data_IF_440500420707
#
_entry.id   IF_440500420707
#
_cell.length_a   1.000
_cell.length_b   1.000
_cell.length_c   1.000
_cell.angle_alpha   90.00
_cell.angle_beta   90.00
_cell.angle_gamma   90.00
#
_symmetry.space_group_name_H-M   'P 1'
#
loop_
_entity.id
_entity.type
_entity.pdbx_description
1 polymer ?
#
# COMPACT_ATOMS: atom_id res chain seq x y z
N UNK A 1 -4.06 -22.67 36.61
CA UNK A 1 -4.48 -22.93 37.91
C UNK A 1 -3.87 -23.86 38.16
N UNK A 2 -3.28 -23.33 39.29
CA UNK A 2 -2.18 -24.29 40.64
C UNK A 2 -3.66 -24.79 41.61
N UNK A 3 -3.53 -25.88 41.31
CA UNK A 3 -4.41 -26.68 42.32
C UNK A 3 -3.47 -26.92 43.38
N UNK A 4 -4.28 -27.45 45.05
CA UNK A 4 -3.53 -27.10 46.42
C UNK A 4 -4.29 -28.24 46.91
N UNK A 5 -3.64 -29.48 46.67
CA UNK A 5 -4.18 -30.73 47.72
C UNK A 5 -3.74 -30.42 48.87
N UNK A 6 -4.75 -30.49 50.00
CA UNK A 6 -4.34 -30.13 51.55
C UNK A 6 -5.23 -31.19 52.21
N UNK A 7 -4.55 -31.86 53.31
CA UNK A 7 -5.17 -32.83 54.26
C UNK A 7 -6.42 -32.75 54.46
N UNK A 8 -7.74 -33.15 54.89
CA UNK A 8 -9.01 -33.10 55.44
C UNK A 8 -8.50 -32.38 56.92
N UNK A 9 -9.18 -31.65 57.41
CA UNK A 9 -9.51 -31.25 58.63
C UNK A 9 -10.61 -30.45 59.26
N UNK A 10 -11.16 -30.63 60.21
CA UNK A 10 -12.28 -30.01 60.74
C UNK A 10 -12.48 -28.67 60.85
N UNK A 11 -11.31 -27.81 60.56
CA UNK A 11 -11.48 -26.64 60.57
C UNK A 11 -10.12 -25.98 59.38
N UNK A 12 -10.50 -25.81 57.83
CA UNK A 12 -9.54 -25.18 57.07
C UNK A 12 -9.86 -24.00 56.73
N UNK A 13 -8.57 -23.41 56.45
CA UNK A 13 -8.42 -21.69 56.78
C UNK A 13 -7.02 -21.87 55.15
N UNK A 14 -8.27 -21.74 53.89
CA UNK A 14 -7.68 -21.90 53.03
C UNK A 14 -6.89 -20.62 52.34
N UNK A 15 -5.68 -20.06 52.36
CA UNK A 15 -4.84 -18.72 51.73
C UNK A 15 -5.01 -19.00 50.79
N UNK A 16 -5.44 -18.26 49.52
CA UNK A 16 -5.76 -18.18 48.17
C UNK A 16 -4.77 -17.21 47.91
N UNK A 17 -3.58 -17.27 47.36
CA UNK A 17 -2.28 -16.39 46.99
C UNK A 17 -2.85 -15.94 45.65
N UNK A 18 -3.02 -14.27 45.30
CA UNK A 18 -3.54 -14.13 44.03
C UNK A 18 -2.40 -14.49 43.06
N UNK A 19 -3.25 -14.94 41.99
CA UNK A 19 -2.78 -15.87 40.92
C UNK A 19 -2.26 -14.60 40.15
N UNK A 20 -2.28 -13.36 40.30
CA UNK A 20 -1.69 -12.16 39.59
C UNK A 20 -0.48 -12.03 39.01
N UNK A 21 0.22 -13.19 38.01
CA UNK A 21 0.56 -13.01 37.39
C UNK A 21 0.45 -11.40 36.60
N UNK A 22 1.17 -10.59 37.12
CA UNK A 22 1.17 -9.07 36.64
C UNK A 22 2.27 -9.07 35.46
N UNK A 23 1.35 -9.46 34.08
CA UNK A 23 2.62 -8.98 32.93
C UNK A 23 3.02 -7.81 33.20
N UNK A 24 4.01 -7.63 33.70
CA UNK A 24 4.97 -6.10 33.15
C UNK A 24 5.10 -6.32 31.69
N UNK A 25 4.26 -5.33 31.16
CA UNK A 25 4.09 -4.98 29.70
C UNK A 25 4.94 -3.80 29.86
N UNK A 26 6.48 -4.78 28.75
CA UNK A 26 7.66 -4.20 28.48
C UNK A 26 7.26 -3.41 27.24
N UNK A 27 7.68 -1.77 27.19
CA UNK A 27 7.47 -1.04 25.59
C UNK A 27 8.82 -1.05 25.13
N UNK A 28 9.22 -1.14 24.17
CA UNK A 28 10.30 -0.84 23.30
C UNK A 28 10.33 0.49 22.97
N UNK A 29 11.00 1.52 24.10
CA UNK A 29 11.07 2.95 23.33
C UNK A 29 12.21 3.86 22.52
N UNK A 30 12.54 5.03 22.63
CA UNK A 30 13.68 5.17 21.61
C UNK A 30 14.85 4.41 21.67
N UNK A 31 15.57 4.34 20.62
CA UNK A 31 16.79 3.85 20.69
C UNK A 31 17.14 2.37 21.02
N UNK A 32 15.45 1.19 21.05
CA UNK A 32 15.52 -0.01 21.27
C UNK A 32 15.68 0.04 22.68
N UNK A 33 15.61 0.59 23.57
CA UNK A 33 15.39 0.57 24.75
C UNK A 33 14.09 0.13 25.65
N UNK A 34 14.22 -0.71 26.12
CA UNK A 34 13.01 -1.16 26.74
C UNK A 34 12.82 -0.94 28.47
N UNK A 35 11.46 -0.27 28.14
CA UNK A 35 11.01 0.18 29.47
C UNK A 35 9.60 -0.40 30.01
N UNK A 36 9.73 -0.46 31.13
CA UNK A 36 8.01 -0.89 31.78
C UNK A 36 6.84 0.33 31.18
N UNK A 37 5.76 -0.11 30.70
CA UNK A 37 5.11 0.82 30.30
C UNK A 37 3.81 2.38 31.13
N UNK A 38 4.09 1.61 32.31
CA UNK A 38 3.69 2.17 33.67
C UNK A 38 4.97 3.33 34.05
N UNK A 39 5.93 3.56 33.79
CA UNK A 39 7.05 3.77 34.09
C UNK A 39 7.21 5.46 32.91
N UNK A 40 6.49 5.40 31.76
CA UNK A 40 6.52 5.92 30.55
C UNK A 40 5.16 7.43 31.03
N UNK A 41 6.27 8.33 31.18
CA UNK A 41 5.50 9.79 30.98
C UNK A 41 4.67 10.28 29.80
N UNK A 42 4.23 9.19 29.17
CA UNK A 42 3.66 9.74 27.83
C UNK A 42 2.43 7.92 27.31
N UNK A 43 1.62 8.06 26.79
CA UNK A 43 0.82 7.18 25.88
C UNK A 43 2.24 6.40 24.73
N UNK A 44 2.07 5.33 24.91
CA UNK A 44 2.05 4.41 23.94
C UNK A 44 1.31 3.54 23.52
N UNK A 45 1.06 2.47 22.53
CA UNK A 45 0.65 2.07 21.73
C UNK A 45 1.19 0.80 21.06
N UNK A 46 1.01 -0.66 21.28
CA UNK A 46 1.60 -1.46 20.33
C UNK A 46 0.72 -2.21 19.81
N UNK A 47 0.95 -2.96 18.88
CA UNK A 47 0.44 -4.20 18.18
C UNK A 47 1.92 -5.13 17.85
N UNK A 48 1.62 -6.14 18.45
CA UNK A 48 2.29 -7.46 17.79
C UNK A 48 1.58 -8.47 16.43
N UNK A 49 2.96 -9.05 16.09
CA UNK A 49 3.14 -9.64 14.68
C UNK A 49 1.87 -10.35 14.59
N UNK A 50 1.16 -10.88 15.86
CA UNK A 50 0.07 -11.75 15.39
C UNK A 50 -1.26 -10.82 15.26
N UNK A 51 -1.36 -9.51 15.39
CA UNK A 51 -2.25 -8.79 15.13
C UNK A 51 -2.31 -7.97 13.94
N UNK A 52 -1.17 -7.93 13.58
CA UNK A 52 -0.57 -6.85 11.76
C UNK A 52 -0.97 -8.32 10.69
N UNK A 53 -0.49 -9.79 10.81
CA UNK A 53 -0.66 -10.10 9.72
C UNK A 53 -1.52 -10.95 10.29
N UNK A 54 -2.93 -10.75 10.40
CA UNK A 54 -4.46 -11.74 10.45
C UNK A 54 -4.81 -11.00 9.06
N UNK A 55 -4.65 -10.25 8.90
CA UNK A 55 -5.22 -9.21 7.03
C UNK A 55 -4.24 -10.18 5.83
N UNK A 56 -2.85 -10.51 6.08
CA UNK A 56 -2.43 -11.02 5.05
C UNK A 56 -2.13 -9.71 4.29
N UNK A 57 -2.38 -8.45 4.47
CA UNK A 57 -1.92 -7.20 3.70
C UNK A 57 -0.54 -7.24 3.23
N UNK A 58 -0.09 -6.49 2.13
CA UNK A 58 1.10 -6.15 1.36
C UNK A 58 1.78 -5.01 2.23
N UNK A 59 0.86 -4.02 2.84
CA UNK A 59 1.23 -2.44 2.88
C UNK A 59 1.21 -2.43 4.32
N UNK A 60 2.25 -2.18 4.76
CA UNK A 60 2.01 -1.65 6.70
C UNK A 60 1.51 -0.85 6.92
N UNK A 61 0.92 -0.10 5.96
CA UNK A 61 -0.19 1.54 6.68
C UNK A 61 -1.34 0.54 6.60
N UNK A 62 -1.92 -0.31 5.44
CA UNK A 62 -3.30 -1.05 5.70
C UNK A 62 -2.69 -2.22 6.85
N UNK A 63 -1.80 -2.84 7.33
CA UNK A 63 -1.51 -3.83 8.11
C UNK A 63 -2.12 -3.11 9.91
N UNK A 64 -1.85 -1.85 9.67
CA UNK A 64 -2.00 -0.82 10.85
C UNK A 64 -3.17 -0.13 10.93
N UNK A 65 -4.08 -0.23 10.08
CA UNK A 65 -5.16 0.57 9.82
C UNK A 65 -6.51 -0.05 10.57
N UNK A 66 -7.36 0.89 11.28
CA UNK A 66 -8.38 0.52 12.66
C UNK A 66 -7.45 -0.04 13.33
N UNK A 67 -6.66 -0.63 13.65
CA UNK A 67 -5.92 -1.15 14.76
C UNK A 67 -5.37 -0.11 16.02
N UNK A 68 -5.50 1.16 15.76
CA UNK A 68 -4.30 1.94 16.79
C UNK A 68 -5.34 3.69 16.73
N UNK A 69 -5.07 3.42 18.21
CA UNK A 69 -6.86 5.03 18.34
C UNK A 69 -5.68 5.94 18.32
N UNK A 70 -6.20 7.31 17.73
CA UNK A 70 -5.76 8.64 17.37
C UNK A 70 -4.61 8.26 16.20
N UNK A 71 -4.71 7.71 15.10
CA UNK A 71 -4.09 7.24 13.74
C UNK A 71 -5.03 7.47 13.02
N UNK A 72 -5.10 8.45 12.03
CA UNK A 72 -6.09 8.40 10.77
C UNK A 72 -4.85 7.63 9.33
N UNK A 73 -5.43 7.05 9.06
CA UNK A 73 -4.84 5.98 7.60
C UNK A 73 -5.51 6.55 6.85
N UNK A 74 -4.83 6.97 5.51
CA UNK A 74 -5.26 7.15 4.27
C UNK A 74 -4.34 6.32 3.34
N UNK A 75 -5.19 5.54 2.38
CA UNK A 75 -4.84 5.20 0.86
C UNK A 75 -4.58 5.90 -0.47
N UNK A 76 -4.03 7.28 -0.94
CA UNK A 76 -4.12 7.25 -1.92
C UNK A 76 -4.89 6.50 -3.52
N UNK A 77 -4.93 5.41 -3.52
CA UNK A 77 -5.86 4.33 -3.83
C UNK A 77 -6.09 3.21 -3.63
N UNK A 78 -6.43 2.21 -4.24
CA UNK A 78 -6.77 0.82 -3.87
C UNK A 78 -5.86 0.12 -5.21
N UNK A 79 -5.30 0.94 -5.89
CA UNK A 79 -3.73 -0.16 -6.83
C UNK A 79 -3.01 -0.27 -6.14
N UNK A 80 -2.24 -1.30 -6.66
CA UNK A 80 -1.22 -2.18 -5.85
C UNK A 80 -0.01 -1.56 -5.66
N UNK A 81 1.09 -1.09 -4.32
CA UNK A 81 1.60 -0.56 -4.28
C UNK A 81 1.17 1.24 -3.91
N UNK A 82 -0.12 1.46 -3.64
CA UNK A 82 -0.44 3.04 -3.60
C UNK A 82 0.45 3.66 -2.58
N UNK A 83 0.19 4.85 -2.64
CA UNK A 83 1.22 5.50 -1.32
C UNK A 83 -0.43 5.55 -0.02
N UNK A 84 0.57 6.12 1.25
CA UNK A 84 -0.45 5.85 2.57
C UNK A 84 0.22 7.61 2.80
N UNK A 85 -0.92 7.83 3.99
CA UNK A 85 -0.85 8.88 4.62
C UNK A 85 -1.20 8.33 5.60
N UNK A 86 -0.53 8.48 6.94
CA UNK A 86 -1.01 8.23 8.13
C UNK A 86 -0.41 9.98 8.94
N UNK A 87 -1.88 10.11 9.53
CA UNK A 87 -1.47 11.38 10.37
C UNK A 87 -2.40 10.76 12.06
N UNK A 88 -1.24 11.17 12.79
CA UNK A 88 -1.02 11.36 14.36
C UNK A 88 -1.85 12.15 14.96
N UNK A 89 -2.43 11.98 15.82
CA UNK A 89 -3.89 13.00 16.45
C UNK A 89 -4.03 14.12 15.33
N UNK A 90 -4.18 14.32 14.66
CA UNK A 90 -4.29 15.37 13.48
C UNK A 90 -3.25 16.26 12.64
N UNK A 91 -3.71 16.91 11.78
CA UNK A 91 -2.78 17.58 10.75
C UNK A 91 -2.15 18.58 11.52
N UNK A 92 -0.80 18.97 11.40
CA UNK A 92 -0.43 20.07 12.42
C UNK A 92 -0.02 21.64 11.59
N UNK A 93 0.32 20.74 10.04
CA UNK A 93 0.85 22.00 9.30
C UNK A 93 0.14 22.11 7.79
N UNK A 94 0.14 23.29 7.67
CA UNK A 94 -1.26 23.20 6.66
C UNK A 94 -0.35 22.79 5.20
N UNK A 95 0.87 23.51 5.19
CA UNK A 95 1.66 23.21 3.82
C UNK A 95 2.55 22.37 3.67
N UNK A 96 3.19 21.40 5.18
CA UNK A 96 3.91 20.99 5.53
C UNK A 96 3.75 19.56 5.43
N UNK A 97 4.88 18.15 5.51
CA UNK A 97 4.84 17.08 5.56
C UNK A 97 4.15 16.79 7.12
N UNK A 98 3.00 15.88 7.42
CA UNK A 98 2.18 15.64 8.51
C UNK A 98 2.45 14.71 8.62
N UNK A 99 3.23 13.59 7.85
CA UNK A 99 3.68 11.96 8.33
C UNK A 99 4.58 11.69 9.55
N UNK A 100 4.18 10.89 10.12
CA UNK A 100 5.29 10.10 11.00
C UNK A 100 6.57 9.80 10.90
N UNK A 101 7.91 10.20 11.72
CA UNK A 101 8.95 9.43 11.30
C UNK A 101 8.75 7.46 11.83
N UNK A 102 9.54 7.05 10.85
CA UNK A 102 9.42 5.53 10.87
C UNK A 102 10.88 5.28 11.55
N UNK A 103 11.13 4.42 12.57
CA UNK A 103 12.35 4.00 12.91
C UNK A 103 11.94 2.26 13.18
N UNK A 104 13.32 1.95 12.51
CA UNK A 104 13.41 0.68 12.52
C UNK A 104 14.56 0.31 13.22
N UNK A 105 14.47 -0.80 14.32
CA UNK A 105 15.28 -1.18 15.23
C UNK A 105 15.99 -0.12 15.57
N UNK A 106 15.59 0.85 16.17
CA UNK A 106 15.95 2.17 16.79
C UNK A 106 17.01 2.77 15.69
N UNK A 107 16.81 3.04 14.52
CA UNK A 107 17.27 3.55 13.56
C UNK A 107 15.93 4.25 12.72
N UNK A 108 16.16 5.76 12.37
CA UNK A 108 15.15 6.20 11.80
C UNK A 108 16.07 6.03 10.15
N UNK A 109 14.42 5.57 9.55
CA UNK A 109 14.18 5.55 8.17
C UNK A 109 13.33 6.84 7.14
N UNK A 110 13.90 6.33 6.28
CA UNK A 110 12.91 7.47 5.15
C UNK A 110 11.76 6.88 4.24
N UNK A 111 10.50 7.20 4.52
CA UNK A 111 9.43 6.37 3.85
C UNK A 111 8.60 7.78 2.91
N UNK A 112 9.42 8.62 2.91
CA UNK A 112 8.50 9.73 1.17
C UNK A 112 8.61 9.08 0.62
N UNK A 113 7.91 9.42 -0.69
CA UNK A 113 7.58 9.33 -2.00
C UNK A 113 8.72 10.04 -2.22
N UNK A 114 9.60 9.35 -3.69
CA UNK A 114 10.73 10.24 -4.16
C UNK A 114 10.01 11.43 -4.94
N UNK A 115 9.08 11.81 -5.67
CA UNK A 115 8.57 12.58 -6.27
C UNK A 115 7.39 13.01 -5.52
N UNK A 116 7.02 14.23 -5.26
CA UNK A 116 5.59 14.45 -4.61
C UNK A 116 5.10 15.14 -5.74
N UNK A 117 4.06 14.54 -6.43
CA UNK A 117 2.71 14.81 -7.17
C UNK A 117 2.01 15.85 -6.93
N UNK A 118 2.65 16.97 -5.75
CA UNK A 118 1.68 17.81 -5.38
C UNK A 118 0.50 18.46 -5.44
N UNK A 119 -0.16 19.04 -5.97
CA UNK A 119 -1.57 19.20 -5.55
C UNK A 119 -2.24 18.96 -6.98
N UNK A 120 -1.26 18.01 -7.85
CA UNK A 120 -1.73 17.93 -9.17
C UNK A 120 -3.40 16.99 -9.35
N UNK A 121 -4.05 17.67 -9.50
CA UNK A 121 -4.95 16.23 -10.41
C UNK A 121 -4.99 15.59 -11.08
N UNK A 122 -3.80 15.26 -11.27
CA UNK A 122 -3.81 14.50 -12.48
C UNK A 122 -2.23 13.81 -12.82
N UNK A 123 -1.77 12.58 -12.76
CA UNK A 123 -0.87 12.14 -12.74
C UNK A 123 -0.61 10.93 -12.17
N UNK A 124 0.93 10.11 -12.32
CA UNK A 124 0.91 8.78 -11.65
C UNK A 124 1.06 8.95 -10.55
N UNK A 125 0.30 7.99 -9.72
CA UNK A 125 0.40 7.75 -8.11
C UNK A 125 1.66 6.91 -7.52
N UNK A 126 2.75 7.58 -7.33
CA UNK A 126 3.88 6.59 -7.14
C UNK A 126 3.82 6.39 -5.56
N UNK A 127 4.04 5.46 -5.47
CA UNK A 127 4.72 4.56 -4.12
C UNK A 127 5.51 5.24 -3.17
N UNK A 128 5.34 5.28 -1.79
CA UNK A 128 5.70 5.97 -0.74
C UNK A 128 6.70 4.63 -0.55
N UNK A 129 8.01 4.80 0.37
CA UNK A 129 8.95 4.36 0.83
C UNK A 129 8.38 3.21 1.90
N UNK A 130 7.03 3.22 2.88
CA UNK A 130 6.51 2.39 3.49
C UNK A 130 6.66 1.17 3.13
N UNK A 131 5.96 1.00 1.79
CA UNK A 131 6.14 -0.29 1.00
C UNK A 131 7.18 -1.02 1.30
N UNK A 132 8.69 -1.35 0.88
CA UNK A 132 9.45 -1.67 1.54
C UNK A 132 9.31 -2.29 2.74
N UNK A 133 8.61 -2.21 3.64
CA UNK A 133 8.70 -2.54 5.11
C UNK A 133 7.44 -3.86 4.88
N UNK A 134 8.26 -5.21 5.26
CA UNK A 134 7.36 -5.93 4.79
C UNK A 134 6.46 -6.34 6.49
N UNK A 135 5.55 -6.36 6.58
CA UNK A 135 4.82 -7.00 7.72
C UNK A 135 4.61 -8.03 8.26
N UNK A 136 5.34 -8.92 7.76
CA UNK A 136 5.58 -10.65 7.85
C UNK A 136 6.64 -10.08 8.54
N UNK A 137 7.95 -9.41 8.41
CA UNK A 137 9.14 -9.20 9.42
C UNK A 137 9.33 -8.21 10.39
N UNK A 138 7.81 -8.06 10.80
CA UNK A 138 7.54 -7.15 12.15
C UNK A 138 7.18 -7.86 13.40
N UNK A 139 7.98 -8.01 14.38
CA UNK A 139 7.74 -8.81 15.56
C UNK A 139 6.30 -7.45 16.45
N UNK A 140 7.22 -5.96 16.66
CA UNK A 140 5.85 -5.67 17.29
C UNK A 140 6.00 -3.86 16.31
N UNK A 141 4.93 -2.74 16.71
CA UNK A 141 5.00 -2.05 16.17
C UNK A 141 4.81 -0.95 17.40
N UNK A 142 5.25 -0.07 17.65
CA UNK A 142 4.96 0.50 18.67
C UNK A 142 4.89 2.21 18.12
N UNK A 143 3.39 2.88 18.78
CA UNK A 143 3.70 4.41 18.39
C UNK A 143 3.58 5.79 19.66
N UNK A 144 4.53 6.66 19.11
CA UNK A 144 4.82 7.16 20.01
C UNK A 144 4.15 9.06 19.89
N UNK A 145 2.99 8.99 20.18
CA UNK A 145 2.28 10.22 20.01
C UNK A 145 2.49 11.62 20.32
N UNK A 146 3.03 12.30 19.66
CA UNK A 146 2.55 14.14 19.94
C UNK A 146 4.23 14.44 19.95
N UNK A 147 4.46 15.37 21.30
CA UNK A 147 5.80 15.89 21.27
C UNK A 147 6.76 15.10 22.18
N UNK A 148 6.35 14.04 22.83
CA UNK A 148 7.10 13.19 23.48
C UNK A 148 8.18 12.47 22.81
N UNK A 149 7.31 12.30 21.23
CA UNK A 149 8.25 11.78 20.16
C UNK A 149 9.61 12.58 20.42
N UNK A 150 8.83 13.77 20.12
CA UNK A 150 10.41 15.17 19.71
C UNK A 150 11.73 15.01 20.66
N UNK A 151 11.22 14.73 21.89
CA UNK A 151 12.27 15.12 22.86
C UNK A 151 12.97 13.56 22.31
N UNK A 152 12.85 12.44 21.90
CA UNK A 152 13.37 11.37 21.73
C UNK A 152 14.39 11.51 20.42
N UNK A 153 13.36 11.78 19.23
CA UNK A 153 14.05 11.86 17.82
C UNK A 153 14.09 13.06 17.10
N UNK A 154 14.37 14.52 17.94
CA UNK A 154 14.03 15.38 17.48
C UNK A 154 12.66 16.05 17.09
N UNK A 155 13.21 17.65 16.15
CA UNK A 155 11.80 18.17 14.98
C UNK A 155 11.37 17.32 14.00
N UNK A 156 11.81 16.16 13.61
CA UNK A 156 11.63 15.00 12.54
C UNK A 156 10.64 14.65 12.86
N UNK A 157 10.38 14.20 14.60
CA UNK A 157 9.03 13.45 15.18
C UNK A 157 8.06 13.93 15.62
N UNK A 158 8.04 15.60 15.32
CA UNK A 158 6.99 16.37 16.02
C UNK A 158 5.77 15.72 15.33
N UNK A 159 5.55 15.39 14.78
CA UNK A 159 4.52 14.39 13.77
C UNK A 159 3.88 13.41 14.23
N UNK A 160 5.10 12.83 15.60
CA UNK A 160 4.65 11.30 16.38
C UNK A 160 5.74 10.21 15.51
N UNK A 161 5.76 9.00 16.01
CA UNK A 161 6.76 7.99 15.35
C UNK A 161 6.31 6.99 15.45
N UNK A 162 6.50 6.03 14.64
CA UNK A 162 6.03 4.66 14.40
C UNK A 162 7.57 3.84 14.51
N UNK A 163 7.52 3.34 15.85
CA UNK A 163 8.72 2.46 16.12
C UNK A 163 8.38 1.31 15.54
N UNK A 164 9.04 0.66 14.64
CA UNK A 164 9.22 -0.70 14.20
C UNK A 164 10.09 -2.03 14.90
N UNK A 165 10.16 -3.14 15.49
CA UNK A 165 10.99 -3.96 16.25
C UNK A 165 10.74 -5.01 14.80
N UNK A 166 11.71 -5.53 14.61
CA UNK A 166 12.04 -6.62 13.81
C UNK A 166 11.83 -7.77 14.13
N UNK A 167 11.88 -9.34 13.67
CA UNK A 167 11.62 -10.18 14.61
C UNK A 167 12.73 -10.88 14.72
N UNK A 168 13.24 -11.03 15.92
CA UNK A 168 14.59 -11.71 16.51
C UNK A 168 14.53 -13.43 16.61
N UNK A 169 15.61 -13.62 17.25
CA UNK A 169 16.01 -15.66 17.91
C UNK A 169 14.73 -15.23 19.01
N UNK A 170 14.25 -16.40 19.19
CA UNK A 170 13.52 -16.85 20.19
C UNK A 170 14.15 -16.27 21.48
N UNK A 171 13.60 -15.99 22.81
CA UNK A 171 13.93 -15.79 24.06
C UNK A 171 14.85 -17.45 24.76
N UNK A 172 15.80 -17.78 24.98
CA UNK A 172 16.40 -18.65 25.63
C UNK A 172 17.02 -19.65 25.13
N UNK A 173 17.70 -20.74 25.23
CA UNK A 173 18.78 -21.55 24.43
C UNK A 173 18.13 -22.78 23.85
N UNK A 174 18.13 -22.06 22.23
CA UNK A 174 17.35 -23.58 21.68
C UNK A 174 18.24 -24.55 20.85
N UNK A 175 18.42 -25.40 21.32
CA UNK A 175 19.16 -27.06 20.61
C UNK A 175 18.70 -26.89 18.98
N UNK A 176 18.12 -26.62 18.45
CA UNK A 176 17.14 -26.19 16.71
C UNK A 176 16.94 -25.03 16.65
N UNK A 177 17.32 -25.01 15.15
CA UNK A 177 16.59 -23.72 14.89
C UNK A 177 14.88 -23.82 14.29
N UNK A 178 14.21 -22.75 14.51
CA UNK A 178 12.89 -22.53 14.04
C UNK A 178 12.94 -22.10 12.86
N UNK A 179 12.01 -22.86 12.21
CA UNK A 179 12.16 -22.37 10.62
C UNK A 179 9.87 -22.09 10.56
N UNK A 180 9.87 -21.16 10.54
CA UNK A 180 8.54 -20.24 10.05
C UNK A 180 8.28 -20.43 8.93
N UNK A 181 7.73 -20.95 7.95
CA UNK A 181 6.85 -20.67 6.88
C UNK A 181 5.23 -19.86 6.77
N UNK A 182 5.14 -18.83 6.03
CA UNK A 182 4.00 -18.55 5.93
C UNK A 182 3.48 -18.34 4.60
N UNK A 183 2.34 -18.81 4.23
CA UNK A 183 1.39 -17.93 3.22
C UNK A 183 0.19 -17.34 3.03
N UNK A 184 0.03 -16.35 2.57
CA UNK A 184 -1.36 -15.91 2.23
C UNK A 184 -1.86 -15.54 1.09
N UNK A 185 -3.05 -15.63 0.45
CA UNK A 185 -3.74 -15.87 -0.72
C UNK A 185 -4.63 -15.73 -0.64
N UNK A 186 -5.02 -14.19 -1.33
CA UNK A 186 -6.60 -13.42 -1.25
C UNK A 186 -6.77 -12.84 -2.68
N UNK A 187 -8.01 -12.72 -2.97
CA UNK A 187 -9.05 -12.25 -4.13
C UNK A 187 -9.35 -11.35 -3.35
N UNK A 188 -9.67 -9.66 -4.39
CA UNK A 188 -10.24 -8.76 -4.05
C UNK A 188 -11.18 -8.61 -5.53
N UNK A 189 -12.53 -7.85 -5.01
CA UNK A 189 -13.45 -7.43 -5.67
C UNK A 189 -13.88 -6.23 -5.15
N UNK A 190 -14.19 -5.14 -6.29
CA UNK A 190 -15.02 -4.15 -5.94
C UNK A 190 -16.15 -4.33 -4.96
N UNK A 191 -16.53 -3.89 -4.08
CA UNK A 191 -17.51 -4.40 -2.96
C UNK A 191 -18.73 -3.16 -3.49
N UNK A 192 -18.66 -1.86 -3.43
CA UNK A 192 -19.40 -0.59 -3.52
C UNK A 192 -18.61 0.54 -4.97
N UNK A 193 -19.53 0.59 -6.28
CA UNK A 193 -19.27 1.47 -6.74
C UNK A 193 -20.56 3.00 -6.70
N UNK A 194 -20.14 3.83 -7.76
CA UNK A 194 -20.95 5.18 -7.96
C UNK A 194 -22.21 4.25 -8.59
N UNK A 195 -23.61 4.68 -8.41
CA UNK A 195 -24.80 4.22 -9.33
C UNK A 195 -24.63 4.79 -10.60
N UNK A 196 -24.71 4.46 -11.52
CA UNK A 196 -24.74 5.21 -12.99
C UNK A 196 -26.19 5.21 -13.26
N UNK A 197 -26.61 6.27 -14.03
CA UNK A 197 -27.76 6.22 -14.41
C UNK A 197 -28.02 5.78 -15.48
N UNK A 198 -28.68 5.21 -16.35
CA UNK A 198 -29.27 4.10 -17.18
C UNK A 198 -30.33 4.50 -17.91
N UNK A 199 -31.34 5.11 -17.85
CA UNK A 199 -32.01 5.45 -18.53
C UNK A 199 -32.12 6.41 -19.83
N UNK A 200 -30.77 7.50 -19.56
CA UNK A 200 -30.75 8.41 -20.93
C UNK A 200 -29.21 8.16 -21.55
N UNK A 201 -29.34 8.58 -22.97
CA UNK A 201 -28.37 8.18 -23.51
C UNK A 201 -27.06 9.15 -23.78
N UNK A 202 -26.33 9.30 -24.50
CA UNK A 202 -25.02 10.07 -25.08
C UNK A 202 -25.90 11.36 -25.63
N UNK A 203 -25.20 12.40 -25.03
CA UNK A 203 -26.01 13.41 -26.12
C UNK A 203 -26.32 14.65 -25.19
N UNK A 204 -25.96 16.25 -25.58
CA UNK A 204 -25.52 16.85 -25.12
C UNK A 204 -27.16 18.19 -24.71
N UNK A 205 -28.34 17.21 -24.57
CA UNK A 205 -29.59 18.02 -24.03
C UNK A 205 -30.83 17.38 -24.99
N UNK A 206 -31.86 17.65 -24.58
CA UNK A 206 -33.56 16.55 -24.95
C UNK A 206 -33.45 16.23 -26.50
N UNK A 207 -33.31 14.96 -26.47
CA UNK A 207 -34.20 14.27 -27.92
C UNK A 207 -33.42 13.77 -28.88
N UNK A 208 -31.91 14.38 -28.87
CA UNK A 208 -31.28 13.68 -29.95
C UNK A 208 -29.67 12.94 -29.19
N UNK A 209 -29.75 12.06 -30.06
CA UNK A 209 -28.55 10.90 -29.81
C UNK A 209 -26.93 11.55 -30.25
N UNK A 210 -26.22 12.08 -29.69
CA UNK A 210 -24.72 12.43 -29.88
C UNK A 210 -23.26 11.24 -29.65
N UNK A 211 -23.31 10.49 -30.78
CA UNK A 211 -22.33 9.91 -30.18
C UNK A 211 -21.10 10.27 -30.05
N UNK A 212 -20.76 11.55 -30.04
CA UNK A 212 -19.71 12.29 -29.56
C UNK A 212 -19.25 12.45 -28.66
N UNK A 213 -20.56 13.24 -27.94
CA UNK A 213 -20.79 13.95 -26.72
C UNK A 213 -19.87 13.36 -25.58
N UNK A 214 -19.34 14.17 -24.74
CA UNK A 214 -18.96 13.91 -23.24
C UNK A 214 -19.88 13.81 -22.13
N UNK A 215 -21.44 14.21 -22.74
CA UNK A 215 -22.56 14.21 -21.38
C UNK A 215 -23.36 12.94 -22.18
N UNK A 216 -24.07 12.35 -21.11
CA UNK A 216 -25.58 11.63 -21.18
C UNK A 216 -26.80 12.15 -20.48
N UNK A 217 -27.03 13.38 -21.66
CA UNK A 217 -28.52 14.10 -21.65
C UNK A 217 -28.85 13.78 -22.52
N UNK A 218 -29.15 12.85 -23.16
CA UNK A 218 -29.48 12.81 -24.84
C UNK A 218 -30.74 12.15 -24.52
N UNK A 219 -31.49 11.41 -25.61
CA UNK A 219 -32.73 10.47 -25.46
C UNK A 219 -32.69 10.01 -24.50
N UNK A 220 -33.72 8.71 -24.47
CA UNK A 220 -33.63 7.81 -23.58
C UNK A 220 -33.07 6.25 -24.49
N UNK A 221 -32.29 5.88 -23.67
CA UNK A 221 -31.79 4.57 -24.61
C UNK A 221 -32.93 3.33 -25.21
N UNK A 222 -34.07 3.31 -24.53
CA UNK A 222 -35.14 2.34 -24.79
C UNK A 222 -35.48 3.21 -26.49
N UNK A 223 -35.71 4.89 -26.45
CA UNK A 223 -36.31 5.26 -27.62
C UNK A 223 -34.85 6.08 -28.68
N UNK A 224 -34.02 5.33 -28.74
CA UNK A 224 -32.96 5.53 -29.22
C UNK A 224 -32.74 4.64 -31.11
N UNK A 225 -34.05 3.65 -30.85
CA UNK A 225 -34.66 3.01 -32.50
C UNK A 225 -35.43 4.31 -33.00
N UNK A 226 -35.93 5.15 -32.45
CA UNK A 226 -36.85 6.40 -33.12
C UNK A 226 -35.97 7.67 -33.24
N UNK A 227 -34.72 7.31 -32.71
CA UNK A 227 -33.71 9.12 -33.15
C UNK A 227 -33.65 9.75 -34.50
N UNK A 228 -33.98 10.58 -34.45
CA UNK A 228 -34.58 11.51 -35.86
C UNK A 228 -33.00 10.97 -36.56
N UNK A 229 -31.76 11.17 -36.55
CA UNK A 229 -30.48 10.92 -37.20
C UNK A 229 -29.82 9.78 -37.10
N UNK A 230 -30.01 9.04 -35.88
CA UNK A 230 -29.23 7.64 -36.00
C UNK A 230 -30.98 6.26 -35.68
N UNK A 231 -31.97 6.76 -35.62
CA UNK A 231 -33.07 5.27 -34.93
C UNK A 231 -33.33 4.71 -36.47
N UNK A 232 -33.51 2.89 -36.36
CA UNK A 232 -33.55 2.28 -37.19
C UNK A 232 -34.91 2.25 -38.07
N UNK A 233 -36.16 2.82 -37.24
CA UNK A 233 -36.98 3.11 -37.51
C UNK A 233 -37.64 4.36 -38.00
N UNK A 234 -36.72 5.34 -38.58
CA UNK A 234 -36.70 6.65 -38.73
C UNK A 234 -36.32 6.70 -40.65
N UNK A 235 -36.69 7.52 -41.19
CA UNK A 235 -35.78 8.14 -42.43
C UNK A 235 -34.76 9.09 -42.27
N UNK A 236 -33.80 8.12 -42.33
CA UNK A 236 -32.29 9.27 -41.97
C UNK A 236 -31.22 8.50 -43.10
N UNK A 237 -30.65 8.76 -42.83
CA UNK A 237 -28.82 8.79 -43.95
C UNK A 237 -28.49 7.89 -44.04
N UNK A 238 -29.11 7.00 -42.93
CA UNK A 238 -27.91 5.18 -43.00
C UNK A 238 -29.14 4.48 -43.14
N UNK A 239 -30.67 5.17 -43.21
CA UNK A 239 -31.35 3.95 -43.64
C UNK A 239 -31.83 4.32 -44.50
N UNK A 240 -31.48 5.56 -45.41
CA UNK A 240 -31.35 5.13 -46.81
C UNK A 240 -30.67 4.90 -47.65
N UNK A 241 -29.12 4.58 -46.85
CA UNK A 241 -28.01 3.79 -47.55
C UNK A 241 -27.95 2.33 -47.13
N UNK A 242 -28.64 2.10 -46.06
CA UNK A 242 -28.56 0.26 -45.47
C UNK A 242 -30.19 -0.28 -45.00
N UNK A 243 -31.35 0.20 -45.51
CA UNK A 243 -32.65 0.09 -45.25
C UNK A 243 -32.89 0.42 -44.44
N UNK A 244 -33.80 0.01 -43.62
CA UNK A 244 -34.25 0.47 -42.15
C UNK A 244 -34.60 -0.53 -41.36
N UNK A 245 -34.08 -0.99 -40.11
CA UNK A 245 -33.73 -1.08 -39.20
C UNK A 245 -34.23 -1.71 -38.05
N UNK A 246 -35.47 -1.96 -38.13
CA UNK A 246 -36.52 -2.09 -37.04
C UNK A 246 -35.73 -2.48 -35.81
N UNK A 247 -36.12 -1.02 -34.83
CA UNK A 247 -35.74 -1.46 -33.09
C UNK A 247 -34.46 -1.41 -33.30
N UNK A 248 -33.53 -0.85 -33.82
CA UNK A 248 -32.00 -0.85 -33.95
C UNK A 248 -31.47 0.70 -34.15
N UNK A 249 -30.44 1.20 -33.37
CA UNK A 249 -30.19 2.15 -34.08
C UNK A 249 -28.53 2.46 -34.09
N UNK A 250 -28.19 3.57 -35.14
CA UNK A 250 -26.62 3.27 -35.65
C UNK A 250 -25.79 3.54 -34.44
N UNK A 251 -25.07 3.03 -34.40
CA UNK A 251 -23.64 3.27 -33.66
C UNK A 251 -22.32 3.97 -34.61
N UNK A 252 -21.73 4.83 -35.02
CA UNK A 252 -21.04 4.98 -36.00
C UNK A 252 -19.66 4.98 -35.40
N UNK A 253 -19.52 4.64 -33.93
CA UNK A 253 -18.49 4.12 -33.67
C UNK A 253 -17.97 2.46 -33.50
N UNK A 254 -18.98 1.57 -33.75
CA UNK A 254 -19.35 0.41 -33.96
C UNK A 254 -18.90 -0.08 -35.51
N UNK A 255 -19.23 0.90 -36.52
CA UNK A 255 -19.03 1.21 -37.78
C UNK A 255 -17.29 1.51 -38.16
N UNK A 256 -17.02 2.30 -37.70
CA UNK A 256 -15.67 2.74 -37.28
C UNK A 256 -14.69 1.17 -36.59
N UNK A 257 -15.13 0.69 -36.03
CA UNK A 257 -14.58 -0.70 -35.17
C UNK A 257 -14.57 -2.04 -36.36
N UNK A 258 -15.32 -1.83 -37.80
CA UNK A 258 -15.84 -2.57 -38.46
C UNK A 258 -16.67 -3.56 -38.07
N UNK A 259 -17.17 -3.48 -37.63
CA UNK A 259 -18.51 -4.06 -36.73
C UNK A 259 -19.61 -3.12 -37.47
N UNK A 260 -20.92 -4.50 -37.16
CA UNK A 260 -21.96 -3.57 -37.66
C UNK A 260 -22.58 -2.31 -36.87
N UNK A 261 -22.94 -0.90 -37.70
CA UNK A 261 -22.79 -0.24 -36.71
C UNK A 261 -24.51 -0.46 -36.57
N UNK A 262 -25.20 -0.95 -36.79
CA UNK A 262 -26.81 -1.15 -36.21
C UNK A 262 -26.51 -1.84 -35.10
N UNK A 263 -27.49 -1.42 -34.36
CA UNK A 263 -27.55 -2.26 -33.11
C UNK A 263 -28.52 -2.52 -31.71
N UNK A 264 -29.24 -3.00 -31.17
CA UNK A 264 -30.25 -2.85 -30.77
C UNK A 264 -29.58 -1.67 -29.15
N UNK A 265 -30.37 -1.07 -28.33
CA UNK A 265 -30.76 -0.18 -27.52
C UNK A 265 -30.23 -1.18 -26.33
N UNK A 266 -29.38 -1.59 -25.36
CA UNK A 266 -28.73 -2.43 -24.31
C UNK A 266 -28.01 -1.58 -23.33
N UNK A 267 -28.17 -1.93 -22.01
CA UNK A 267 -27.64 -1.14 -20.98
C UNK A 267 -26.23 -1.56 -20.31
N UNK A 268 -25.18 -1.37 -20.78
CA UNK A 268 -24.10 -2.32 -20.03
C UNK A 268 -23.33 -1.47 -18.64
N UNK A 269 -22.86 -2.32 -18.01
CA UNK A 269 -22.14 -2.33 -16.73
C UNK A 269 -20.76 -1.92 -16.96
N UNK A 270 -20.46 -1.18 -18.11
CA UNK A 270 -18.86 -0.64 -18.03
C UNK A 270 -17.66 -0.57 -17.12
N UNK A 271 -18.51 -0.05 -15.92
CA UNK A 271 -17.39 -0.18 -14.62
C UNK A 271 -17.15 -1.76 -14.30
N UNK A 272 -18.20 -2.47 -14.02
CA UNK A 272 -17.98 -4.12 -13.97
C UNK A 272 -16.96 -4.74 -14.80
N UNK A 273 -17.60 -4.81 -16.26
CA UNK A 273 -17.09 -4.97 -17.46
C UNK A 273 -15.26 -4.92 -17.59
N UNK A 274 -15.19 -3.40 -16.94
CA UNK A 274 -13.67 -2.78 -16.79
C UNK A 274 -13.02 -3.30 -16.05
N UNK A 275 -13.36 -3.74 -14.84
CA UNK A 275 -12.98 -3.85 -13.52
C UNK A 275 -12.76 -5.68 -13.14
N UNK A 276 -10.94 -6.11 -12.85
CA UNK A 276 -11.16 -7.36 -12.65
C UNK A 276 -10.95 -8.18 -11.34
N UNK A 277 -10.79 -9.04 -10.75
CA UNK A 277 -10.57 -9.71 -9.73
C UNK A 277 -8.74 -9.08 -9.13
N UNK A 278 -8.19 -8.56 -8.22
CA UNK A 278 -7.51 -8.58 -7.94
C UNK A 278 -6.84 -10.00 -7.00
N UNK A 279 -5.46 -10.33 -7.44
CA UNK A 279 -5.08 -11.56 -7.04
C UNK A 279 -3.80 -11.03 -5.87
N UNK A 280 -3.54 -11.69 -4.43
CA UNK A 280 -2.42 -11.42 -4.07
C UNK A 280 -2.02 -12.29 -3.49
N UNK A 281 -0.82 -12.78 -3.48
CA UNK A 281 0.11 -14.19 -2.89
C UNK A 281 1.02 -13.81 -2.13
N UNK A 282 1.67 -13.82 -0.93
CA UNK A 282 2.95 -13.77 0.24
C UNK A 282 3.00 -14.69 0.61
N UNK A 283 4.46 -14.82 0.46
CA UNK A 283 5.38 -16.45 0.77
C UNK A 283 6.10 -15.50 1.33
N UNK A 284 6.42 -15.94 2.53
CA UNK A 284 7.82 -15.58 4.12
C UNK A 284 8.08 -16.98 4.47
N UNK A 285 9.55 -16.78 4.45
CA UNK A 285 10.24 -18.03 5.06
C UNK A 285 10.92 -16.79 6.05
N UNK A 286 11.03 -17.77 7.64
CA UNK A 286 12.03 -16.73 8.56
C UNK A 286 12.90 -18.44 9.10
N UNK A 287 13.49 -18.54 9.32
CA UNK A 287 14.71 -18.95 10.10
C UNK A 287 15.43 -18.31 11.34
N UNK A 288 15.22 -18.49 12.49
CA UNK A 288 15.75 -17.98 14.07
C UNK A 288 16.16 -19.22 15.07
N UNK A 289 17.22 -18.92 15.43
CA UNK A 289 17.66 -19.66 16.69
C UNK A 289 18.37 -18.65 17.62
N UNK A 290 18.70 -19.15 18.67
CA UNK A 290 19.24 -18.13 19.96
C UNK A 290 20.10 -19.42 20.57
N UNK A 291 21.52 -19.32 20.48
CA UNK A 291 22.51 -20.37 20.70
C UNK A 291 23.93 -19.62 21.94
N UNK A 292 23.52 -20.40 23.17
CA UNK A 292 24.26 -19.49 24.29
C UNK A 292 24.06 -18.21 24.28
N UNK A 293 24.88 -16.77 23.77
CA UNK A 293 24.81 -15.52 23.58
C UNK A 293 24.64 -15.22 22.67
N UNK A 294 24.57 -16.00 21.29
CA UNK A 294 24.05 -15.55 19.84
C UNK A 294 23.01 -15.69 19.85
N UNK A 295 21.87 -14.67 19.13
CA UNK A 295 20.80 -14.81 18.36
C UNK A 295 20.91 -14.34 17.57
N UNK A 296 20.13 -15.11 16.39
CA UNK A 296 20.26 -14.68 15.03
C UNK A 296 18.46 -15.06 14.38
N UNK A 297 18.33 -13.82 13.58
CA UNK A 297 16.65 -14.40 12.53
C UNK A 297 17.18 -13.85 11.10
N UNK A 298 17.09 -14.81 10.08
CA UNK A 298 16.96 -14.68 8.76
C UNK A 298 15.57 -14.52 8.08
N UNK A 299 15.02 -13.93 7.65
CA UNK A 299 13.84 -13.78 6.90
C UNK A 299 14.56 -13.89 5.03
N UNK A 300 13.45 -14.22 4.52
CA UNK A 300 13.09 -14.03 2.93
C UNK A 300 11.57 -14.41 2.27
N UNK A 301 11.44 -13.05 1.71
CA UNK A 301 9.43 -13.06 1.16
C UNK A 301 9.65 -12.71 -0.07
N UNK A 302 8.31 -12.95 -0.38
CA UNK A 302 7.92 -12.64 -1.93
C UNK A 302 6.34 -12.24 -1.81
N UNK A 303 6.14 -11.17 -2.47
CA UNK A 303 4.80 -10.88 -2.58
C UNK A 303 4.45 -10.14 -4.10
N UNK A 304 3.43 -10.76 -4.68
CA UNK A 304 3.12 -10.77 -5.95
C UNK A 304 1.60 -10.38 -5.98
N UNK A 305 1.39 -9.11 -6.33
CA UNK A 305 0.12 -9.12 -6.44
C UNK A 305 -0.77 -8.40 -7.80
N UNK A 306 -1.44 -8.60 -8.23
CA UNK A 306 -2.72 -8.20 -9.39
C UNK A 306 -3.35 -7.05 -9.20
N UNK A 307 -3.88 -5.86 -9.37
CA UNK A 307 -4.44 -5.27 -9.52
C UNK A 307 -5.88 -5.30 -9.73
N UNK A 308 -7.11 -4.60 -9.52
CA UNK A 308 -8.67 -4.72 -9.67
C UNK A 308 -8.58 -3.92 -11.34
N UNK A 309 -7.56 -2.96 -11.26
CA UNK A 309 -7.95 -2.21 -12.49
C UNK A 309 -6.75 -3.49 -13.69
N UNK A 310 -6.89 -3.61 -14.66
CA UNK A 310 -5.71 -4.26 -15.70
C UNK A 310 -4.81 -3.59 -16.01
N UNK A 311 -3.58 -4.97 -15.96
CA UNK A 311 -2.35 -4.10 -16.43
C UNK A 311 -1.37 -3.47 -15.25
N UNK A 312 -2.06 -3.04 -13.81
CA UNK A 312 -1.53 -2.70 -12.86
C UNK A 312 -1.37 -4.46 -12.21
N UNK A 313 -0.01 -3.86 -11.14
CA UNK A 313 0.64 -4.91 -10.49
C UNK A 313 1.54 -4.43 -9.41
N UNK A 314 1.97 -5.41 -8.53
CA UNK A 314 3.56 -5.06 -7.72
C UNK A 314 4.03 -6.15 -7.74
N UNK A 315 5.26 -6.32 -7.36
CA UNK A 315 5.79 -7.74 -7.53
C UNK A 315 7.17 -7.21 -6.51
N UNK A 316 7.17 -7.86 -4.97
CA UNK A 316 8.31 -7.39 -3.87
C UNK A 316 8.92 -8.92 -3.60
N UNK A 317 9.98 -8.36 -3.82
CA UNK A 317 11.23 -9.53 -2.91
C UNK A 317 12.00 -8.86 -1.56
N UNK A 318 12.33 -9.29 -0.67
CA UNK A 318 13.16 -8.54 0.19
C UNK A 318 13.64 -10.36 0.89
N UNK A 319 14.79 -9.60 1.96
CA UNK A 319 15.53 -10.26 2.83
C UNK A 319 16.15 -9.50 4.05
N UNK A 320 16.15 -10.09 5.18
CA UNK A 320 16.49 -9.70 6.25
C UNK A 320 17.49 -10.53 6.80
N UNK A 321 18.01 -10.01 7.81
CA UNK A 321 19.30 -10.39 8.56
C UNK A 321 19.29 -10.16 9.92
N UNK A 322 19.51 -10.62 10.81
CA UNK A 322 19.51 -9.77 12.21
C UNK A 322 20.39 -10.94 12.93
N UNK A 323 21.54 -10.26 13.70
CA UNK A 323 21.91 -11.04 14.89
C UNK A 323 22.95 -10.02 15.94
N UNK A 324 22.33 -10.56 16.98
CA UNK A 324 22.25 -10.08 18.42
C UNK A 324 23.00 -10.96 18.73
N UNK A 325 24.46 -10.60 19.72
CA UNK A 325 25.51 -11.11 20.58
C UNK A 325 25.92 -10.50 21.73
N UNK A 326 26.19 -11.07 22.66
CA UNK A 326 26.16 -11.16 24.00
C UNK A 326 27.58 -11.46 24.09
N UNK A 327 28.59 -10.95 23.54
CA UNK A 327 29.97 -10.86 23.63
C UNK A 327 30.65 -11.87 25.17
N UNK A 328 29.92 -10.90 26.36
CA UNK A 328 29.81 -11.22 27.81
C UNK A 328 29.42 -10.51 28.28
N UNK A 329 29.57 -10.28 29.72
CA UNK A 329 28.09 -9.73 30.59
C UNK A 329 28.31 -8.18 30.69
N UNK A 330 29.15 -7.13 30.08
CA UNK A 330 29.40 -5.92 30.09
C UNK A 330 29.21 -5.35 28.25
N UNK A 331 29.35 -6.65 27.43
CA UNK A 331 29.71 -6.00 25.87
C UNK A 331 28.31 -6.55 24.94
N UNK A 332 27.66 -6.06 24.56
CA UNK A 332 26.33 -6.91 23.56
C UNK A 332 27.31 -6.09 22.08
N UNK A 333 26.74 -6.69 20.92
CA UNK A 333 27.08 -6.41 19.76
C UNK A 333 25.77 -6.75 18.81
N UNK A 334 25.15 -5.84 18.03
CA UNK A 334 24.35 -6.54 16.75
C UNK A 334 24.55 -5.67 15.71
N UNK A 335 23.75 -6.32 14.61
CA UNK A 335 23.77 -5.92 13.56
C UNK A 335 22.75 -6.34 12.90
N UNK A 336 21.78 -5.45 12.06
CA UNK A 336 20.81 -5.68 11.08
C UNK A 336 20.77 -4.93 9.96
N UNK A 337 19.79 -6.12 8.97
CA UNK A 337 20.29 -5.88 7.48
C UNK A 337 19.19 -6.43 6.74
N UNK A 338 18.13 -5.12 6.00
CA UNK A 338 17.09 -5.11 5.22
C UNK A 338 17.47 -4.86 3.80
N UNK A 339 17.03 -6.13 2.81
CA UNK A 339 16.80 -5.57 1.41
C UNK A 339 15.83 -5.56 1.00
N UNK A 340 15.30 -4.91 0.33
CA UNK A 340 14.10 -4.98 -0.71
C UNK A 340 13.91 -4.47 -1.57
N UNK A 341 13.53 -5.15 -3.07
CA UNK A 341 13.56 -5.07 -4.33
C UNK A 341 11.75 -4.62 -4.76
N UNK A 342 11.32 -3.76 -5.20
CA UNK A 342 9.55 -3.72 -5.74
C UNK A 342 9.56 -3.03 -6.87
N UNK A 343 9.13 -3.34 -7.59
CA UNK A 343 8.34 -3.35 -9.28
C UNK A 343 7.00 -3.09 -8.90
N UNK A 344 5.81 -1.93 -9.36
CA UNK A 344 5.28 -1.52 -9.36
C UNK A 344 4.91 -1.42 -10.36
N UNK A 345 3.59 -1.24 -11.45
CA UNK A 345 2.83 -1.18 -12.42
C UNK A 345 1.87 -0.40 -12.10
N UNK A 346 1.53 0.91 -12.18
CA UNK A 346 0.69 1.53 -11.61
C UNK A 346 -0.01 2.16 -12.99
N UNK A 347 -1.69 2.84 -12.77
CA UNK A 347 -2.19 3.30 -14.35
C UNK A 347 -2.24 4.86 -13.52
N UNK A 348 -2.81 5.65 -14.44
CA UNK A 348 -2.71 7.40 -13.72
C UNK A 348 -4.33 7.85 -13.08
N UNK A 349 -4.06 8.79 -12.54
CA UNK A 349 -4.55 8.45 -11.85
C UNK A 349 -5.74 10.16 -11.75
N UNK A 350 -6.88 10.34 -10.67
CA UNK A 350 -7.10 11.77 -10.81
C UNK A 350 -8.06 11.95 -12.14
N UNK A 351 -8.20 13.02 -12.50
CA UNK A 351 -9.12 13.80 -13.85
C UNK A 351 -8.66 12.92 -15.20
N UNK A 352 -7.18 12.67 -15.43
CA UNK A 352 -6.48 12.10 -16.42
C UNK A 352 -6.76 10.54 -16.25
N UNK A 353 -7.27 10.29 -15.15
CA UNK A 353 -6.99 8.44 -14.98
C UNK A 353 -7.87 7.65 -16.33
N UNK A 354 -7.13 6.56 -15.79
CA UNK A 354 -7.90 5.44 -16.41
C UNK A 354 -9.60 4.89 -15.96
N UNK A 355 -9.82 5.10 -14.78
CA UNK A 355 -11.23 5.33 -13.83
C UNK A 355 -12.15 6.14 -14.22
N UNK A 356 -11.57 7.70 -14.40
CA UNK A 356 -12.67 8.76 -14.91
C UNK A 356 -13.52 8.46 -16.61
N UNK A 357 -12.64 7.70 -17.18
CA UNK A 357 -12.97 7.69 -18.56
C UNK A 357 -13.89 6.54 -18.76
N UNK A 358 -13.73 5.17 -17.49
CA UNK A 358 -14.75 4.40 -17.26
C UNK A 358 -15.86 4.59 -16.88
N UNK A 359 -15.62 5.91 -15.59
CA UNK A 359 -17.01 6.25 -15.21
C UNK A 359 -17.60 7.14 -16.09
N UNK A 360 -17.07 7.72 -17.00
CA UNK A 360 -18.01 8.43 -17.90
C UNK A 360 -18.64 7.66 -19.23
N UNK A 361 -18.19 6.47 -19.33
CA UNK A 361 -18.55 5.90 -19.90
C UNK A 361 -19.79 5.77 -20.17
N UNK A 362 -20.75 6.18 -21.38
CA UNK A 362 -22.98 5.64 -21.36
C UNK A 362 -22.74 4.78 -21.11
N UNK A 363 -24.08 4.17 -20.85
CA UNK A 363 -24.63 3.40 -20.46
C UNK A 363 -25.01 2.62 -21.84
N UNK A 364 -25.10 2.99 -22.77
CA UNK A 364 -25.60 2.06 -23.96
C UNK A 364 -24.66 2.01 -24.87
N UNK A 365 -23.32 2.90 -24.17
CA UNK A 365 -21.98 2.13 -24.90
C UNK A 365 -21.27 0.90 -24.53
N UNK A 366 -21.20 -0.23 -25.14
CA UNK A 366 -20.45 -1.03 -25.20
C UNK A 366 -19.01 -1.49 -25.32
N UNK A 367 -18.27 -0.37 -24.07
CA UNK A 367 -16.86 -0.27 -23.83
C UNK A 367 -15.82 -1.58 -24.49
N UNK A 368 -16.77 -2.88 -23.86
CA UNK A 368 -15.81 -3.86 -23.72
C UNK A 368 -15.66 -4.59 -25.02
N UNK A 369 -17.26 -4.67 -25.74
CA UNK A 369 -17.24 -5.21 -26.72
C UNK A 369 -17.08 -4.82 -28.25
N UNK A 370 -16.70 -2.50 -28.48
CA UNK A 370 -16.54 -2.47 -29.54
C UNK A 370 -14.80 -2.51 -29.46
N UNK A 371 -13.86 -3.05 -29.93
CA UNK A 371 -12.64 -3.04 -30.32
C UNK A 371 -12.24 -1.97 -29.89
N UNK A 372 -10.70 -1.75 -29.47
CA UNK A 372 -10.27 -0.65 -29.02
C UNK A 372 -9.80 0.70 -29.93
N UNK A 373 -9.84 -0.52 -31.29
CA UNK A 373 -8.63 0.89 -32.56
C UNK A 373 -9.59 0.44 -34.17
N UNK A 374 -9.43 1.24 -34.56
CA UNK A 374 -9.95 1.14 -36.02
C UNK A 374 -9.44 -0.27 -36.87
N UNK A 375 -9.34 -1.33 -37.52
CA UNK A 375 -8.92 -2.20 -37.82
C UNK A 375 -7.54 -2.00 -38.98
N UNK A 376 -6.80 -2.59 -38.93
CA UNK A 376 -5.63 -2.56 -39.22
C UNK A 376 -4.51 -1.36 -38.70
N UNK A 377 -5.06 -0.47 -38.05
CA UNK A 377 -4.65 0.64 -37.26
C UNK A 377 -4.54 1.21 -35.69
N UNK A 378 -3.17 0.45 -34.67
CA UNK A 378 -4.08 0.10 -33.71
C UNK A 378 -3.48 1.62 -33.05
N UNK A 379 -3.09 2.84 -33.72
CA UNK A 379 -2.88 3.91 -33.35
C UNK A 379 -4.00 5.05 -33.68
N UNK A 380 -4.99 4.06 -34.16
CA UNK A 380 -6.49 5.16 -34.00
C UNK A 380 -7.35 4.52 -32.87
N UNK A 381 -7.33 5.08 -31.93
CA UNK A 381 -8.32 4.94 -30.95
C UNK A 381 -9.38 4.80 -31.18
N UNK A 382 -10.15 3.72 -30.95
CA UNK A 382 -12.29 4.48 -30.86
C UNK A 382 -12.17 4.69 -29.48
N UNK A 383 -13.18 6.03 -29.45
CA UNK A 383 -13.47 6.60 -28.32
C UNK A 383 -15.07 6.92 -28.61
N UNK A 384 -15.78 6.36 -27.11
CA UNK A 384 -17.22 6.73 -27.03
C UNK A 384 -17.59 8.89 -27.10
N UNK A 385 -16.25 9.55 -26.68
CA UNK A 385 -16.55 10.68 -26.71
C UNK A 385 -15.06 11.55 -27.75
N UNK A 386 -14.13 12.64 -26.79
CA UNK A 386 -13.85 13.14 -27.40
C UNK A 386 -12.01 12.79 -27.18
N UNK A 387 -11.19 12.67 -28.41
CA UNK A 387 -9.77 12.40 -28.63
C UNK A 387 -9.01 12.67 -27.35
N UNK A 388 -9.35 13.80 -26.52
CA UNK A 388 -8.22 13.80 -25.25
C UNK A 388 -8.05 13.19 -24.54
N UNK A 389 -8.70 11.73 -24.54
CA UNK A 389 -8.69 10.56 -23.09
C UNK A 389 -8.17 9.45 -24.28
N UNK A 390 -7.84 8.48 -23.45
CA UNK A 390 -7.74 7.16 -24.04
C UNK A 390 -8.82 6.29 -24.26
N UNK A 391 -8.76 4.99 -24.72
CA UNK A 391 -10.11 3.83 -24.26
C UNK A 391 -8.83 3.66 -23.38
N UNK A 392 -9.99 3.04 -22.22
CA UNK A 392 -9.50 2.45 -20.94
C UNK A 392 -8.32 1.04 -21.63
N UNK A 393 -9.69 0.38 -22.13
CA UNK A 393 -8.96 -0.93 -22.70
C UNK A 393 -7.48 -1.08 -23.28
N UNK A 394 -7.50 0.17 -24.63
CA UNK A 394 -6.12 0.23 -25.35
C UNK A 394 -4.88 0.74 -24.35
N UNK A 395 -5.63 1.68 -23.41
CA UNK A 395 -4.71 2.36 -22.31
C UNK A 395 -3.99 1.05 -21.38
N UNK A 396 -5.16 0.46 -20.72
CA UNK A 396 -4.71 -0.57 -20.04
C UNK A 396 -3.62 -1.27 -21.01
N UNK A 397 -3.33 -1.75 -22.07
CA UNK A 397 -3.03 -2.77 -22.65
C UNK A 397 -1.73 -2.04 -23.45
N UNK A 398 -1.50 -0.47 -23.38
CA UNK A 398 -0.62 0.01 -24.21
C UNK A 398 0.27 1.02 -23.45
N UNK A 399 -0.18 1.57 -22.55
CA UNK A 399 0.30 2.81 -21.72
C UNK A 399 0.59 1.78 -20.47
N UNK A 400 1.90 2.19 -20.01
CA UNK A 400 2.89 1.81 -18.49
C UNK A 400 3.23 2.65 -17.62
N UNK A 401 3.15 2.68 -16.98
CA UNK A 401 3.81 3.61 -15.62
C UNK A 401 4.64 2.65 -14.68
N UNK A 402 5.73 2.17 -14.61
CA UNK A 402 6.25 1.44 -13.81
C UNK A 402 7.76 2.26 -12.90
N UNK A 403 7.21 1.97 -12.14
CA UNK A 403 8.57 1.72 -11.06
C UNK A 403 9.62 0.67 -10.08
N UNK A 404 10.16 0.62 -10.57
CA UNK A 404 11.74 -0.32 -9.78
C UNK A 404 12.06 0.58 -8.71
N UNK A 405 12.14 0.29 -7.90
CA UNK A 405 13.22 0.17 -6.41
C UNK A 405 13.81 -1.01 -5.64
N UNK A 406 15.14 -0.32 -5.92
CA UNK A 406 15.83 -1.55 -4.61
C UNK A 406 16.69 -0.52 -3.17
N UNK A 407 16.14 -0.82 -2.11
CA UNK A 407 16.51 -0.26 -1.19
C UNK A 407 17.48 -1.45 0.00
N UNK A 408 18.31 -1.25 0.66
CA UNK A 408 19.12 -1.37 1.57
C UNK A 408 19.36 -0.37 3.02
N UNK A 409 18.45 -1.40 3.78
CA UNK A 409 18.58 -0.38 4.73
C UNK A 409 18.88 -1.25 6.35
N UNK A 410 19.81 -0.76 7.00
CA UNK A 410 20.13 -1.27 8.55
C UNK A 410 21.02 -0.40 9.51
N UNK A 411 21.11 -1.45 10.44
CA UNK A 411 21.99 -0.82 11.61
C UNK A 411 23.14 -1.97 12.12
N UNK A 412 24.30 -1.71 12.62
CA UNK A 412 24.86 -2.04 13.63
C UNK A 412 25.29 -1.19 14.95
N UNK A 413 25.08 -1.98 16.26
CA UNK A 413 25.30 -1.23 17.58
C UNK A 413 26.63 -2.05 18.24
N UNK A 414 27.34 -1.32 19.16
CA UNK A 414 28.15 -1.71 20.47
C UNK A 414 27.07 -1.14 21.49
N UNK A 415 26.96 -1.89 22.24
CA UNK A 415 26.60 -1.77 23.83
C UNK A 415 27.33 -2.24 25.21
N UNK A 416 27.72 -1.18 26.11
CA UNK A 416 29.21 -1.56 26.63
C UNK A 416 28.26 -1.20 28.09
N UNK A 417 28.09 -1.84 29.18
CA UNK A 417 28.16 -1.96 30.55
C UNK A 417 28.64 -2.26 31.24
N UNK A 418 29.72 -1.82 31.95
CA UNK A 418 30.48 -1.91 33.00
C UNK A 418 29.78 -2.45 34.25
N UNK A 419 30.49 -3.38 34.86
CA UNK A 419 30.34 -4.00 35.99
C UNK A 419 31.13 -2.47 36.95
N UNK A 420 30.27 -1.62 37.61
CA UNK A 420 31.25 -0.45 38.32
C UNK A 420 31.01 -1.01 39.92
N UNK A 421 30.65 -2.30 40.19
CA UNK A 421 30.67 -3.10 41.67
C UNK A 421 29.68 -1.54 42.54
N UNK A 422 29.01 -0.96 42.20
CA UNK A 422 27.94 -0.10 42.69
C UNK A 422 26.23 -0.82 43.30
N UNK A 423 26.42 -2.01 43.29
CA UNK A 423 25.25 -2.37 43.72
C UNK A 423 24.57 -2.45 42.30
N UNK A 424 22.94 -3.29 42.06
CA UNK A 424 22.22 -3.24 41.22
C UNK A 424 21.30 -2.29 41.10
N UNK A 425 21.19 -0.97 41.99
CA UNK A 425 21.13 -0.02 41.61
C UNK A 425 21.46 1.09 40.98
N UNK A 426 22.47 1.22 40.55
CA UNK A 426 23.34 1.58 39.24
C UNK A 426 23.90 0.96 38.46
N UNK A 427 23.75 0.89 36.88
CA UNK A 427 23.92 0.91 35.81
C UNK A 427 24.52 2.17 34.90
N UNK A 428 25.90 2.13 34.27
CA UNK A 428 25.55 3.32 33.22
C UNK A 428 25.84 1.98 32.32
N UNK A 429 25.21 2.77 30.95
CA UNK A 429 25.38 2.16 29.63
C UNK A 429 25.75 2.80 28.62
N UNK A 430 26.66 2.76 27.78
CA UNK A 430 26.90 3.15 26.62
C UNK A 430 26.57 2.62 25.66
N UNK A 431 25.86 2.84 24.81
CA UNK A 431 25.72 2.43 23.25
C UNK A 431 25.88 3.38 22.27
N UNK A 432 27.07 2.73 21.08
CA UNK A 432 26.99 3.23 19.67
C UNK A 432 26.11 2.52 18.81
N UNK A 433 25.64 3.46 17.89
CA UNK A 433 24.85 2.78 16.83
C UNK A 433 24.61 3.68 15.51
N UNK A 434 25.31 3.07 14.12
CA UNK A 434 25.50 3.22 13.15
C UNK A 434 24.41 2.52 12.31
N UNK A 435 23.75 3.32 11.39
CA UNK A 435 23.10 2.88 10.66
C UNK A 435 22.85 3.49 8.87
N UNK A 436 22.52 3.09 7.92
CA UNK A 436 22.33 2.96 6.53
C UNK A 436 20.96 3.22 5.83
N UNK A 437 20.79 4.24 5.14
CA UNK A 437 19.20 3.95 4.28
C UNK A 437 19.60 4.09 3.12
N UNK A 438 19.58 3.19 1.76
CA UNK A 438 20.22 3.47 0.89
C UNK A 438 19.28 2.93 0.32
N UNK A 439 18.66 3.73 -0.97
CA UNK A 439 17.39 3.19 -2.21
C UNK A 439 18.13 3.85 -3.35
N UNK A 440 17.37 3.06 -4.42
CA UNK A 440 17.67 3.73 -6.01
C UNK A 440 16.22 3.42 -6.83
N UNK A 441 15.60 4.68 -7.19
CA UNK A 441 14.10 4.28 -7.79
C UNK A 441 14.37 4.64 -9.01
N UNK A 442 13.97 3.54 -10.31
CA UNK A 442 14.02 4.01 -11.58
C UNK A 442 12.74 3.67 -12.12
N UNK A 443 12.15 4.97 -12.85
CA UNK A 443 10.83 5.12 -13.04
C UNK A 443 10.71 5.42 -14.97
N UNK A 444 9.74 4.78 -15.36
CA UNK A 444 9.52 4.82 -17.01
C UNK A 444 8.22 4.65 -17.00
N UNK A 445 8.00 5.60 -17.57
CA UNK A 445 6.40 5.95 -18.25
C UNK A 445 6.28 5.89 -19.73
N UNK A 446 5.54 5.57 -20.30
CA UNK A 446 5.50 4.73 -21.37
C UNK A 446 4.22 4.97 -21.58
N UNK A 447 4.18 6.13 -22.93
CA UNK A 447 2.89 6.29 -24.01
C UNK A 447 2.95 5.96 -24.92
N UNK A 448 2.43 4.85 -25.43
CA UNK A 448 2.49 4.48 -27.23
C UNK A 448 2.11 5.22 -27.91
N UNK A 449 2.53 5.01 -29.40
CA UNK A 449 2.05 5.96 -30.36
C UNK A 449 0.05 5.63 -30.96
N UNK A 450 -0.03 6.95 -30.48
CA UNK A 450 -1.54 6.99 -30.90
C UNK A 450 -2.39 7.19 -29.11
N UNK A 451 -1.09 7.61 -28.04
CA UNK A 451 -1.84 7.41 -26.77
C UNK A 451 -2.30 9.02 -26.82
N UNK A 452 -3.18 9.21 -25.94
CA UNK A 452 -3.86 11.08 -25.97
C UNK A 452 -2.80 11.90 -24.92
N UNK A 453 -1.81 11.54 -24.73
CA UNK A 453 -0.77 11.84 -23.72
C UNK A 453 0.20 12.26 -24.93
N UNK A 454 0.69 11.47 -25.75
CA UNK A 454 1.23 11.88 -26.96
C UNK A 454 1.00 11.07 -28.26
N UNK A 455 0.15 11.55 -29.04
CA UNK A 455 0.47 11.02 -30.85
C UNK A 455 1.44 10.08 -31.53
N UNK A 456 2.48 10.66 -30.88
CA UNK A 456 3.69 10.26 -31.75
C UNK A 456 4.54 9.03 -30.51
N UNK A 457 3.90 8.64 -29.54
CA UNK A 457 4.60 7.83 -28.23
C UNK A 457 5.56 9.06 -27.32
N UNK A 458 5.96 7.88 -26.70
CA UNK A 458 6.80 8.89 -25.48
C UNK A 458 7.18 7.84 -24.46
N UNK A 459 8.33 8.01 -24.40
CA UNK A 459 8.99 7.10 -23.08
C UNK A 459 10.08 8.12 -22.07
N UNK A 460 9.52 7.93 -20.91
CA UNK A 460 10.02 9.23 -20.06
C UNK A 460 10.81 8.45 -18.98
N UNK A 461 12.24 8.36 -18.70
CA UNK A 461 12.95 7.29 -17.71
C UNK A 461 13.82 8.63 -17.12
N UNK A 462 13.35 8.26 -15.82
CA UNK A 462 14.32 9.11 -14.88
C UNK A 462 14.06 8.31 -13.50
N UNK A 463 14.76 8.78 -12.31
CA UNK A 463 15.35 8.36 -11.11
C UNK A 463 15.85 8.92 -10.14
N UNK A 464 15.91 8.46 -8.96
CA UNK A 464 16.02 8.55 -7.58
C UNK A 464 16.75 8.35 -7.30
N UNK A 465 18.30 8.80 -6.29
CA UNK A 465 19.05 7.89 -5.61
C UNK A 465 19.48 8.14 -4.44
N UNK A 466 19.21 8.18 -2.72
CA UNK A 466 19.45 8.48 -2.06
C UNK A 466 20.18 8.02 -0.86
N UNK A 467 20.76 8.36 -0.34
CA UNK A 467 21.84 7.62 0.79
C UNK A 467 22.07 8.39 1.85
N UNK A 468 21.30 7.83 2.94
CA UNK A 468 21.36 8.33 4.58
C UNK A 468 22.18 7.46 5.66
N UNK A 469 23.27 8.47 6.39
CA UNK A 469 23.54 7.77 7.22
C UNK A 469 23.41 8.05 8.30
N UNK A 470 23.27 7.48 9.51
CA UNK A 470 22.82 7.67 10.81
C UNK A 470 23.77 7.64 11.81
N UNK A 471 24.18 7.84 12.42
CA UNK A 471 24.72 7.77 13.91
C UNK A 471 24.16 8.14 15.35
N UNK A 472 24.46 7.52 16.47
CA UNK A 472 23.94 7.70 17.61
C UNK A 472 24.72 7.23 18.88
N UNK A 473 25.15 8.06 19.53
CA UNK A 473 25.56 7.64 20.65
C UNK A 473 24.64 8.11 21.96
N UNK A 474 24.35 6.85 22.50
CA UNK A 474 23.71 6.96 23.70
C UNK A 474 24.29 6.57 24.96
N UNK A 475 23.92 7.22 26.03
CA UNK A 475 24.32 7.05 27.36
C UNK A 475 23.19 6.84 28.00
N UNK A 476 22.75 5.90 29.29
CA UNK A 476 21.85 5.91 29.95
C UNK A 476 22.81 4.99 31.51
N UNK A 477 21.76 6.47 32.59
CA UNK A 477 22.16 5.81 33.85
C UNK A 477 20.89 5.76 34.38
N UNK A 478 20.49 4.66 35.29
CA UNK A 478 19.22 4.32 35.96
C UNK A 478 18.65 6.14 36.94
N UNK A 479 17.74 6.61 36.72
CA UNK A 479 17.23 7.68 37.29
C UNK A 479 16.97 7.13 38.80
N UNK A 480 17.46 8.04 39.85
CA UNK A 480 17.09 7.43 41.31
C UNK A 480 15.30 7.71 41.10
#
# INVERSE_FOLDING_TARGET
MKSQELPMKSIMKVVLSSDSEQLDEVVVTAMGIKRDRKALGYAAQDLKSDQLNKSGTTSLASAIQGKLTGVDIRQSSGAPGASSQIIIRGARSFDGNNQPLYVVDGMPINTTADFDTGNSVSGANYADRSIDINPEDIETINILKGQAASALYGIRASNGVIIITTKRGPKGNMNRPSVTISTNLSAQRVSRKFEHQTEYAQGNGVNAYDPGSSMTWGPKISNLANDATYGGNTDNKYTQSEGIHNGQYYNPKRAQAGLSGWTTPEIYDNVNDFLGTGFTENANINLSQTINNLSYSFGVNNSHQNGIIPSTGMDRWGARGLVDWKINKEWNTGFSANYSSSKITSAPGANSGIMNVVYSAPAEYDLKGIPTHVPNDPTNQILFRSTSFNNPYWWADNDEYRQHTNRVFGNAYVEFQPDLGWGDEFSLKFREQAGLDIWTSDYCDIAEVGSAANKKGQIDNYGSQHNVFNNCLLYTSPSP
#
